data_IF_962857913835
#
_entry.id   IF_962857913835
#
_cell.length_a   1.000
_cell.length_b   1.000
_cell.length_c   1.000
_cell.angle_alpha   90.00
_cell.angle_beta   90.00
_cell.angle_gamma   90.00
#
_symmetry.space_group_name_H-M   'P 1'
#
loop_
_entity.id
_entity.type
_entity.pdbx_description
1 polymer ?
#
# COMPACT_ATOMS: atom_id res chain seq x y z
N UNK A 1 16.61 -22.58 11.23
CA UNK A 1 17.19 -21.68 10.58
C UNK A 1 17.84 -21.31 10.96
N UNK A 2 18.83 -20.60 10.15
CA UNK A 2 19.91 -19.30 10.44
C UNK A 2 19.45 -18.51 11.78
N UNK A 3 19.96 -17.96 12.44
CA UNK A 3 19.30 -17.15 13.52
C UNK A 3 19.58 -15.67 13.17
N UNK A 4 20.42 -15.20 12.10
CA UNK A 4 19.96 -14.39 11.28
C UNK A 4 19.16 -14.12 10.38
N UNK A 5 18.33 -15.54 9.62
CA UNK A 5 17.16 -15.10 9.15
C UNK A 5 16.11 -14.93 10.08
N UNK A 6 15.73 -15.64 11.27
CA UNK A 6 14.88 -15.45 12.60
C UNK A 6 14.88 -13.76 12.26
N UNK A 7 15.75 -13.05 13.24
CA UNK A 7 15.84 -11.77 13.47
C UNK A 7 15.66 -10.77 12.35
N UNK A 8 15.95 -11.39 10.49
CA UNK A 8 15.90 -10.48 9.66
C UNK A 8 14.47 -10.53 9.15
N UNK A 9 13.66 -11.58 9.28
CA UNK A 9 12.40 -12.22 9.33
C UNK A 9 11.56 -11.12 10.22
N UNK A 10 11.87 -10.80 11.85
CA UNK A 10 10.92 -10.14 12.63
C UNK A 10 11.05 -8.92 12.59
N UNK A 11 11.88 -7.99 11.84
CA UNK A 11 12.59 -6.82 11.41
C UNK A 11 11.61 -6.67 10.32
N UNK A 12 11.76 -7.25 9.25
CA UNK A 12 10.52 -6.92 7.77
C UNK A 12 9.36 -7.23 8.28
N UNK A 13 8.76 -8.03 9.02
CA UNK A 13 7.79 -8.20 10.29
C UNK A 13 7.81 -6.91 10.78
N UNK A 14 7.94 -6.18 11.07
CA UNK A 14 7.77 -5.04 12.05
C UNK A 14 7.46 -4.05 10.92
N UNK A 15 8.32 -3.79 10.46
CA UNK A 15 8.35 -2.89 9.19
C UNK A 15 6.99 -2.86 8.41
N UNK A 16 6.46 -4.23 8.34
CA UNK A 16 5.34 -4.44 7.49
C UNK A 16 4.08 -3.66 8.51
N UNK A 17 4.38 -4.66 9.97
CA UNK A 17 3.23 -4.04 10.76
C UNK A 17 3.16 -2.53 10.78
N UNK A 18 4.00 -1.87 10.68
CA UNK A 18 3.87 -0.06 10.85
C UNK A 18 3.55 0.16 9.58
N UNK A 19 3.75 -0.39 8.49
CA UNK A 19 3.11 0.53 6.93
C UNK A 19 1.59 -0.60 7.04
N UNK A 20 1.53 -1.30 7.54
CA UNK A 20 -0.02 -1.65 7.38
C UNK A 20 -1.15 -0.71 8.44
N UNK A 21 -0.65 -0.79 9.41
CA UNK A 21 -1.26 0.31 11.02
C UNK A 21 -1.73 2.00 10.13
N UNK A 22 -0.30 2.39 9.42
CA UNK A 22 -0.62 3.61 8.63
C UNK A 22 -1.78 3.38 7.69
N UNK A 23 -2.08 2.56 7.19
CA UNK A 23 -3.36 2.11 5.83
C UNK A 23 -4.53 1.73 6.64
N UNK A 24 -4.51 1.52 8.00
CA UNK A 24 -5.51 1.42 8.97
C UNK A 24 -6.26 2.81 9.80
N UNK A 25 -5.58 4.01 9.91
CA UNK A 25 -5.47 4.83 9.78
C UNK A 25 -5.77 6.18 8.59
N UNK A 26 -5.70 5.39 7.42
CA UNK A 26 -5.56 5.94 6.19
C UNK A 26 -7.41 5.57 6.05
N UNK A 27 -7.44 4.30 6.80
CA UNK A 27 -9.13 4.23 5.94
C UNK A 27 -10.21 4.86 7.20
N UNK A 28 -9.84 5.83 8.13
CA UNK A 28 -10.54 6.34 9.06
C UNK A 28 -10.95 7.83 7.87
N UNK A 29 -9.98 8.65 7.57
CA UNK A 29 -9.80 9.36 6.41
C UNK A 29 -10.45 9.54 5.00
N UNK A 30 -10.02 8.42 4.56
CA UNK A 30 -10.55 8.23 2.80
C UNK A 30 -11.59 8.46 2.82
N UNK A 31 -12.49 9.29 2.80
CA UNK A 31 -13.43 9.89 2.94
C UNK A 31 -13.93 11.09 1.46
N UNK A 32 -15.25 11.11 0.99
CA UNK A 32 -15.30 12.21 -0.11
C UNK A 32 -14.91 13.58 0.79
N UNK A 33 -13.99 14.55 -0.12
CA UNK A 33 -13.59 15.51 0.37
C UNK A 33 -11.93 15.48 1.16
N UNK A 34 -11.61 14.32 1.20
CA UNK A 34 -10.31 14.23 1.84
C UNK A 34 -9.28 14.72 0.83
N UNK A 35 -8.20 15.37 0.98
CA UNK A 35 -7.39 15.47 -0.26
C UNK A 35 -6.17 14.41 0.23
N UNK A 36 -5.63 14.34 -0.65
CA UNK A 36 -4.29 13.51 -1.16
C UNK A 36 -3.35 13.31 -0.05
N UNK A 37 -2.79 15.16 0.02
CA UNK A 37 -1.79 15.38 0.70
C UNK A 37 -2.22 15.56 2.14
N UNK A 38 -3.08 15.26 2.56
CA UNK A 38 -3.91 14.77 4.21
C UNK A 38 -3.66 13.56 4.05
N UNK A 39 -3.71 12.60 3.28
CA UNK A 39 -3.48 11.30 3.46
C UNK A 39 -1.59 11.14 3.77
N UNK A 40 -1.01 11.51 3.23
CA UNK A 40 0.74 11.72 2.69
C UNK A 40 0.78 12.06 4.09
N UNK A 41 0.33 13.27 4.95
CA UNK A 41 0.77 13.67 6.29
C UNK A 41 0.20 12.93 7.06
N UNK A 42 -0.92 12.28 7.40
CA UNK A 42 -1.06 11.57 8.24
C UNK A 42 -0.25 9.92 8.39
N UNK A 43 0.07 9.86 6.72
CA UNK A 43 1.27 8.55 6.67
C UNK A 43 2.72 8.95 7.28
N UNK A 44 2.99 10.26 7.22
CA UNK A 44 4.23 10.52 7.93
C UNK A 44 4.31 10.36 9.07
N UNK A 45 3.23 11.26 9.72
CA UNK A 45 3.15 11.58 11.19
C UNK A 45 3.17 10.25 12.22
N UNK A 46 2.62 9.21 11.07
CA UNK A 46 2.32 8.18 11.68
C UNK A 46 3.40 7.03 12.03
N UNK A 47 4.19 6.88 10.38
CA UNK A 47 5.11 6.17 10.52
C UNK A 47 6.37 7.18 11.52
N UNK A 48 6.72 8.46 11.59
CA UNK A 48 7.51 8.82 12.75
C UNK A 48 7.39 8.53 14.31
N UNK A 49 6.25 8.38 14.55
CA UNK A 49 5.27 8.13 15.80
C UNK A 49 5.77 6.63 15.92
N UNK A 50 5.92 5.82 15.45
CA UNK A 50 6.53 4.77 15.38
C UNK A 50 7.70 4.12 15.00
N UNK A 51 8.87 5.67 15.08
CA UNK A 51 9.91 5.19 15.06
C UNK A 51 10.50 4.89 13.45
N UNK A 52 9.88 4.93 12.58
CA UNK A 52 9.96 4.46 11.42
C UNK A 52 10.29 5.78 10.41
N UNK A 53 10.64 5.59 9.44
CA UNK A 53 11.14 6.50 8.33
C UNK A 53 10.17 6.04 7.02
N UNK A 54 9.36 7.29 6.40
CA UNK A 54 9.02 6.54 4.68
C UNK A 54 9.74 6.75 3.87
N UNK A 55 10.12 5.52 3.22
CA UNK A 55 10.99 4.97 2.27
C UNK A 55 10.81 5.91 0.97
N UNK A 56 9.86 6.07 0.54
CA UNK A 56 9.59 6.77 -0.85
C UNK A 56 10.30 8.33 -0.80
N UNK A 57 10.36 8.71 0.42
CA UNK A 57 10.47 10.70 0.70
C UNK A 57 11.96 10.79 0.33
N UNK A 58 12.03 11.58 -0.61
CA UNK A 58 13.54 11.87 -1.30
C UNK A 58 14.17 10.51 -2.30
N UNK A 59 13.58 9.78 -2.60
CA UNK A 59 13.94 8.44 -3.19
C UNK A 59 13.79 8.81 -4.56
N UNK A 60 15.20 9.00 -5.15
CA UNK A 60 15.30 9.41 -6.56
C UNK A 60 14.24 10.76 -6.84
N UNK A 61 13.85 11.82 -6.07
CA UNK A 61 13.15 13.22 -5.83
C UNK A 61 11.67 13.08 -5.93
N UNK A 62 11.25 11.31 -5.24
CA UNK A 62 10.22 11.73 -4.71
C UNK A 62 9.65 12.76 -4.10
N UNK A 63 8.90 13.67 -3.71
CA UNK A 63 8.77 14.29 -2.88
C UNK A 63 7.63 14.22 -2.20
N UNK A 64 7.12 13.05 -1.59
CA UNK A 64 5.82 12.49 -0.77
C UNK A 64 6.36 10.96 0.34
N UNK A 65 5.71 11.39 1.05
CA UNK A 65 6.11 9.80 2.28
C UNK A 65 5.12 8.73 1.67
N UNK A 66 4.08 8.98 0.87
CA UNK A 66 3.23 7.83 0.34
C UNK A 66 2.66 7.62 -1.45
N UNK A 67 2.04 7.03 -2.11
CA UNK A 67 1.84 7.38 -2.99
C UNK A 67 0.17 7.26 -2.91
N UNK A 68 -0.55 7.80 -3.59
CA UNK A 68 -1.89 7.97 -3.86
C UNK A 68 -2.58 7.93 -5.22
N UNK A 69 -2.79 6.84 -5.62
CA UNK A 69 -3.20 6.41 -7.15
C UNK A 69 -4.58 6.68 -7.28
N UNK A 70 -5.37 7.48 -7.61
CA UNK A 70 -6.74 7.93 -8.06
C UNK A 70 -7.06 7.48 -9.35
N UNK A 71 -7.53 6.31 -9.36
CA UNK A 71 -9.00 5.95 -10.48
C UNK A 71 -7.95 5.43 -11.57
N UNK A 72 -7.43 5.95 -12.58
CA UNK A 72 -7.17 5.95 -13.96
C UNK A 72 -5.13 5.84 -13.60
N UNK A 73 -4.81 6.51 -12.32
CA UNK A 73 -3.48 6.59 -11.92
C UNK A 73 -3.15 4.77 -11.82
N UNK A 74 -2.22 4.47 -12.49
CA UNK A 74 -1.63 3.05 -11.80
C UNK A 74 -1.04 2.79 -10.86
N UNK A 75 -0.11 3.37 -10.45
CA UNK A 75 1.23 3.58 -9.45
C UNK A 75 1.33 5.02 -9.25
N UNK A 76 2.25 4.80 -8.12
CA UNK A 76 3.30 6.36 -7.92
C UNK A 76 2.47 7.41 -8.11
N UNK A 77 1.02 7.55 -7.96
CA UNK A 77 0.56 8.88 -7.95
C UNK A 77 0.70 9.89 -6.78
N UNK A 78 1.39 11.07 -7.16
CA UNK A 78 1.88 12.18 -6.44
C UNK A 78 0.83 12.52 -5.42
N UNK A 79 0.85 12.60 -3.62
CA UNK A 79 -0.34 13.21 -3.22
C UNK A 79 0.26 15.04 -3.37
N UNK A 80 -1.27 15.61 -3.25
CA UNK A 80 -1.50 16.87 -3.45
C UNK A 80 -2.45 17.43 -3.24
N UNK A 81 -2.20 19.28 -2.59
CA UNK A 81 -3.70 19.92 -2.13
C UNK A 81 -4.72 20.23 -3.18
N UNK A 82 -4.16 19.91 -4.40
CA UNK A 82 -5.15 20.32 -5.37
C UNK A 82 -6.30 18.75 -5.85
N UNK A 83 -5.73 17.72 -5.35
CA UNK A 83 -6.24 15.95 -5.61
C UNK A 83 -7.56 15.94 -4.16
N UNK A 84 -8.86 15.90 -4.26
CA UNK A 84 -9.66 15.94 -3.32
C UNK A 84 -10.52 14.75 -4.01
N UNK A 85 -10.63 13.91 -2.88
CA UNK A 85 -11.38 12.28 -3.13
C UNK A 85 -12.54 12.67 -3.43
N UNK A 86 -13.56 12.51 -4.39
CA UNK A 86 -15.05 12.28 -4.65
C UNK A 86 -15.67 11.24 -4.70
N UNK A 87 -16.92 11.50 -4.49
CA UNK A 87 -17.51 10.39 -4.21
C UNK A 87 -17.53 9.44 -5.50
N UNK A 88 -17.42 8.07 -5.50
CA UNK A 88 -17.29 6.93 -6.87
C UNK A 88 -16.00 6.82 -6.99
N UNK A 89 -15.22 7.68 -6.60
CA UNK A 89 -13.30 7.20 -6.89
C UNK A 89 -12.97 6.04 -6.29
N UNK A 90 -12.02 5.22 -6.74
CA UNK A 90 -10.98 4.14 -6.12
C UNK A 90 -9.31 4.83 -5.40
N UNK A 91 -8.97 5.24 -4.79
CA UNK A 91 -7.28 5.53 -4.50
C UNK A 91 -6.87 4.13 -3.95
N UNK A 92 -5.47 3.85 -4.71
CA UNK A 92 -4.64 3.15 -3.92
C UNK A 92 -4.06 3.88 -3.31
N UNK A 93 -3.46 3.35 -2.24
CA UNK A 93 -2.46 4.23 -1.34
C UNK A 93 -1.28 3.23 -0.92
N UNK A 94 -0.55 3.96 -0.80
CA UNK A 94 1.00 2.76 -1.22
C UNK A 94 2.18 3.10 -0.16
N UNK A 95 2.22 2.49 1.07
CA UNK A 95 2.96 3.37 1.83
C UNK A 95 4.32 2.05 1.97
N UNK A 96 5.61 2.63 2.52
CA UNK A 96 6.59 1.71 2.83
C UNK A 96 7.18 2.38 4.05
N UNK A 97 7.29 1.72 4.47
CA UNK A 97 7.88 1.96 5.99
C UNK A 97 9.50 1.49 6.07
N UNK A 98 10.65 2.29 6.64
CA UNK A 98 11.53 1.98 6.74
C UNK A 98 12.18 2.37 8.32
N UNK A 99 11.89 0.90 8.56
CA UNK A 99 12.59 0.54 10.31
C UNK A 99 13.54 -0.53 10.69
N UNK A 100 14.67 0.83 11.20
CA UNK A 100 16.03 -0.13 11.75
C UNK A 100 16.92 -0.39 10.80
N UNK A 101 16.61 -0.73 9.09
CA UNK A 101 17.21 -0.29 8.42
C UNK A 101 16.13 -1.69 7.58
N UNK A 102 15.20 -2.09 7.70
CA UNK A 102 14.37 -3.47 7.05
C UNK A 102 13.40 -2.42 6.61
N UNK A 103 12.64 -2.68 5.38
CA UNK A 103 10.91 -2.28 4.70
C UNK A 103 10.36 -3.36 5.32
N UNK A 104 9.49 -2.49 5.37
CA UNK A 104 8.09 -2.82 5.07
C UNK A 104 6.76 -1.89 4.00
N UNK A 105 6.56 -2.92 2.95
CA UNK A 105 5.91 -2.34 1.52
C UNK A 105 4.36 -3.08 1.33
N UNK A 106 3.71 -2.12 1.50
CA UNK A 106 2.01 -2.48 1.85
C UNK A 106 1.37 -1.49 1.00
N UNK A 107 -0.15 -1.89 0.02
CA UNK A 107 -0.47 -0.68 -0.28
C UNK A 107 -2.16 -1.39 -0.06
N UNK A 108 -3.31 -0.49 0.01
CA UNK A 108 -4.48 -0.57 0.14
C UNK A 108 -5.33 0.15 -0.77
N UNK A 109 -6.49 -0.41 -1.72
CA UNK A 109 -6.92 0.15 -1.87
C UNK A 109 -8.51 0.58 -1.57
N UNK A 110 -9.04 1.55 -1.67
CA UNK A 110 -10.26 2.35 -0.89
C UNK A 110 -11.19 2.94 -1.54
N UNK A 111 -12.27 2.67 -1.22
CA UNK A 111 -13.69 2.96 -2.28
C UNK A 111 -13.93 4.35 -1.45
N UNK A 112 -14.04 5.46 -2.12
CA UNK A 112 -14.57 6.51 -1.66
C UNK A 112 -15.99 6.62 -2.14
N UNK A 113 -16.98 6.64 -0.77
CA UNK A 113 -18.20 6.06 -0.77
C UNK A 113 -18.80 5.76 -1.68
N UNK A 114 -19.94 5.62 -2.76
CA UNK A 114 -20.68 4.46 -3.42
C UNK A 114 -19.97 4.90 -4.76
N UNK A 115 -19.14 3.61 -5.27
CA UNK A 115 -18.29 3.25 -6.27
C UNK A 115 -19.13 2.63 -7.43
N UNK A 116 -18.59 2.72 -8.85
CA UNK A 116 -19.57 2.36 -9.78
C UNK A 116 -18.98 0.33 -9.92
N UNK A 117 -20.33 -0.29 -10.27
CA UNK A 117 -20.07 -1.90 -10.29
C UNK A 117 -18.73 -2.48 -10.63
N UNK A 118 -18.31 -1.62 -11.65
CA UNK A 118 -16.87 -1.80 -12.40
C UNK A 118 -15.68 -1.82 -11.43
N UNK A 119 -15.89 -0.69 -10.50
CA UNK A 119 -15.08 -0.54 -9.61
C UNK A 119 -14.54 -1.13 -8.96
N UNK A 120 -15.87 -1.60 -7.98
CA UNK A 120 -16.05 -2.99 -7.00
C UNK A 120 -15.22 -3.72 -7.71
N UNK A 121 -15.89 -4.43 -8.83
CA UNK A 121 -15.42 -5.49 -9.42
C UNK A 121 -13.26 -5.72 -9.70
N UNK A 122 -13.79 -4.54 -9.78
CA UNK A 122 -12.33 -4.31 -10.01
C UNK A 122 -11.03 -4.49 -8.63
N UNK A 123 -11.56 -4.04 -7.83
CA UNK A 123 -10.89 -3.97 -6.36
C UNK A 123 -10.98 -4.90 -5.95
N UNK A 124 -12.19 -5.65 -6.17
CA UNK A 124 -12.56 -6.91 -5.42
C UNK A 124 -11.51 -8.21 -6.20
N UNK A 125 -11.58 -8.06 -7.63
CA UNK A 125 -10.53 -9.08 -8.42
C UNK A 125 -8.84 -8.99 -8.26
N UNK A 126 -8.82 -7.74 -7.84
CA UNK A 126 -7.33 -7.48 -7.84
C UNK A 126 -6.97 -8.01 -6.35
N UNK A 127 -8.15 -7.88 -5.30
CA UNK A 127 -7.62 -8.47 -3.91
C UNK A 127 -7.40 -10.16 -3.87
N UNK A 128 -8.55 -10.73 -4.30
CA UNK A 128 -8.52 -12.06 -4.63
C UNK A 128 -7.51 -12.47 -5.39
N UNK A 129 -7.05 -11.66 -6.81
CA UNK A 129 -5.98 -12.13 -7.27
C UNK A 129 -4.59 -12.37 -6.51
N UNK A 130 -4.37 -11.15 -5.61
CA UNK A 130 -3.39 -10.91 -5.10
C UNK A 130 -3.32 -12.64 -3.64
N UNK A 131 -4.53 -13.10 -3.05
CA UNK A 131 -4.53 -13.71 -1.83
C UNK A 131 -4.10 -14.87 -2.80
N UNK A 132 -4.77 -15.54 -4.05
CA UNK A 132 -4.64 -16.36 -4.71
C UNK A 132 -2.99 -16.90 -4.56
N UNK A 133 -2.18 -15.85 -5.43
CA UNK A 133 -0.86 -15.62 -5.27
C UNK A 133 -0.11 -15.69 -4.08
N UNK A 134 -0.83 -15.35 -2.80
CA UNK A 134 0.16 -15.60 -1.27
C UNK A 134 0.25 -17.11 -1.16
N UNK A 135 -1.47 -17.53 -1.65
CA UNK A 135 -1.55 -19.23 -1.40
C UNK A 135 -0.35 -20.10 -1.78
N UNK A 136 -0.02 -19.58 -2.66
CA UNK A 136 0.87 -20.68 -3.32
C UNK A 136 2.49 -20.52 -2.93
N UNK A 137 2.94 -19.14 -2.32
CA UNK A 137 4.12 -19.35 -1.77
C UNK A 137 4.47 -20.17 -1.23
N UNK A 138 5.81 -20.45 -1.34
CA UNK A 138 6.48 -21.75 -0.21
C UNK A 138 7.67 -21.53 -0.90
N UNK A 139 8.93 -22.65 -0.38
CA UNK A 139 10.22 -22.87 -0.79
C UNK A 139 9.77 -23.64 -2.01
N UNK A 140 11.15 -23.33 -3.00
CA UNK A 140 11.42 -24.22 -4.15
C UNK A 140 9.93 -23.34 -5.60
N UNK A 141 9.19 -22.55 -4.96
CA UNK A 141 8.48 -22.36 -6.22
C UNK A 141 8.72 -21.03 -7.68
N UNK A 142 9.00 -21.47 -8.40
CA UNK A 142 9.06 -20.47 -9.46
C UNK A 142 8.79 -19.00 -9.06
N UNK A 143 9.38 -18.05 -9.43
CA UNK A 143 8.71 -16.46 -9.46
C UNK A 143 7.72 -15.88 -9.98
N UNK A 144 7.74 -16.77 -11.47
CA UNK A 144 7.06 -16.89 -12.58
C UNK A 144 5.54 -17.12 -12.27
N UNK A 145 5.18 -18.63 -11.12
CA UNK A 145 4.16 -19.03 -11.02
C UNK A 145 3.13 -17.63 -9.94
N UNK A 146 3.90 -17.44 -9.39
CA UNK A 146 2.76 -15.98 -8.74
C UNK A 146 2.12 -15.28 -9.93
N UNK A 147 2.92 -14.45 -10.85
CA UNK A 147 2.47 -14.19 -12.45
C UNK A 147 1.14 -15.27 -13.09
N UNK A 148 1.84 -15.98 -12.73
CA UNK A 148 0.76 -16.97 -13.98
C UNK A 148 -0.34 -17.47 -13.18
N UNK A 149 -0.85 -17.39 -11.87
CA UNK A 149 -1.42 -17.76 -11.18
C UNK A 149 -2.51 -16.15 -10.85
N UNK A 150 -2.14 -14.93 -10.81
CA UNK A 150 -2.86 -13.59 -10.91
C UNK A 150 -3.07 -13.61 -12.83
N UNK A 151 -2.23 -13.95 -13.44
CA UNK A 151 -3.01 -13.98 -15.05
C UNK A 151 -4.14 -14.74 -14.96
N UNK A 152 -3.91 -15.89 -14.59
CA UNK A 152 -4.93 -17.39 -15.31
C UNK A 152 -6.31 -16.61 -14.35
N UNK A 153 -6.23 -15.81 -12.84
CA UNK A 153 -7.10 -15.79 -12.43
C UNK A 153 -7.95 -14.35 -13.37
N UNK A 154 -7.54 -13.33 -13.14
CA UNK A 154 -8.01 -11.82 -13.87
C UNK A 154 -8.70 -12.00 -15.50
#
# INVERSE_FOLDING_TARGET
MNENFKESFEKTRLAGIIAAGALDEVAKIALPGTRTDEIDKLCYEFLNDHGAYSAPLFYRGFPKSCCTSTNHVVCHGIPSSDKILKEGDIVNVDVTALKDGWHGDTSRTFEIGEVSVKAKKLVKTTYEALMKAIEIVKNDLPLGDIGAIIQNYV
#
